data_IF_985205156761
#
_entry.id   IF_985205156761
#
_cell.length_a   1.000
_cell.length_b   1.000
_cell.length_c   1.000
_cell.angle_alpha   90.00
_cell.angle_beta   90.00
_cell.angle_gamma   90.00
#
_symmetry.space_group_name_H-M   'P 1'
#
loop_
_entity.id
_entity.type
_entity.pdbx_description
1 polymer ?
#
# COMPACT_ATOMS: atom_id res chain seq x y z
N UNK A 1 -20.66 -25.84 -41.41
CA UNK A 1 -20.79 -25.08 -39.70
C UNK A 1 -19.40 -25.43 -39.04
N UNK A 2 -18.03 -24.55 -39.45
CA UNK A 2 -17.02 -24.56 -39.04
C UNK A 2 -16.66 -24.05 -38.17
N UNK A 3 -16.39 -24.73 -36.97
CA UNK A 3 -16.09 -24.02 -35.16
C UNK A 3 -14.60 -23.84 -35.28
N UNK A 4 -14.89 -22.70 -34.96
CA UNK A 4 -13.04 -21.63 -35.29
C UNK A 4 -13.20 -21.33 -33.89
N UNK A 5 -11.67 -22.29 -33.10
CA UNK A 5 -11.49 -22.94 -32.36
C UNK A 5 -10.45 -21.17 -32.71
N UNK A 6 -10.51 -20.23 -31.47
CA UNK A 6 -9.71 -18.82 -31.19
C UNK A 6 -8.82 -19.81 -30.09
N UNK A 7 -7.64 -20.14 -30.32
CA UNK A 7 -6.46 -19.99 -29.58
C UNK A 7 -5.90 -18.76 -28.85
N UNK A 8 -6.22 -18.35 -27.82
CA UNK A 8 -5.75 -17.15 -26.88
C UNK A 8 -4.17 -17.98 -27.01
N UNK A 9 -3.23 -17.45 -27.76
CA UNK A 9 -1.56 -17.33 -27.10
C UNK A 9 -0.99 -16.63 -25.70
N UNK A 10 -1.56 -17.55 -24.49
CA UNK A 10 -0.98 -17.12 -23.43
C UNK A 10 0.43 -16.54 -23.98
N UNK A 11 0.92 -15.51 -24.10
CA UNK A 11 2.58 -14.91 -23.86
C UNK A 11 3.04 -15.32 -23.11
N UNK A 12 4.14 -16.01 -22.39
CA UNK A 12 4.38 -15.89 -21.09
C UNK A 12 5.34 -14.87 -21.27
N UNK A 13 4.90 -13.93 -20.23
CA UNK A 13 6.01 -12.75 -19.86
C UNK A 13 6.99 -13.32 -19.03
N UNK A 14 7.93 -13.08 -19.65
CA UNK A 14 9.07 -13.43 -19.15
C UNK A 14 9.49 -11.93 -18.14
N UNK A 15 9.27 -12.08 -16.94
CA UNK A 15 10.36 -11.33 -15.94
C UNK A 15 11.57 -11.80 -15.99
N UNK A 16 12.24 -10.66 -16.78
CA UNK A 16 13.78 -10.88 -17.52
C UNK A 16 14.29 -10.39 -15.48
N UNK A 17 15.01 -11.63 -15.20
CA UNK A 17 15.40 -11.42 -14.10
C UNK A 17 16.58 -10.57 -14.13
N UNK A 18 16.37 -9.37 -12.92
CA UNK A 18 17.50 -8.74 -12.33
C UNK A 18 18.28 -9.85 -11.64
N UNK A 19 19.51 -9.49 -12.61
CA UNK A 19 20.61 -10.51 -12.18
C UNK A 19 21.54 -10.22 -11.05
N UNK A 20 20.99 -11.14 -10.04
CA UNK A 20 21.34 -11.58 -8.88
C UNK A 20 20.56 -12.38 -8.15
N UNK A 21 21.27 -13.70 -8.20
CA UNK A 21 20.86 -14.83 -6.98
C UNK A 21 20.90 -14.42 -5.61
N UNK A 22 20.15 -13.61 -5.46
CA UNK A 22 20.54 -13.50 -3.59
C UNK A 22 19.53 -14.05 -2.86
N UNK A 23 19.29 -14.93 -2.20
CA UNK A 23 18.65 -15.82 -1.10
C UNK A 23 18.09 -14.61 -0.26
N UNK A 24 18.17 -13.83 -0.52
CA UNK A 24 17.02 -13.19 0.56
C UNK A 24 15.98 -12.85 0.39
N UNK A 25 15.36 -12.72 1.69
CA UNK A 25 14.12 -12.82 1.76
C UNK A 25 13.30 -11.30 1.42
N UNK A 26 12.06 -11.26 0.92
CA UNK A 26 11.54 -10.37 0.12
C UNK A 26 10.05 -10.19 0.34
N UNK A 27 9.12 -8.91 0.44
CA UNK A 27 7.77 -8.65 0.42
C UNK A 27 7.91 -7.92 -0.83
N UNK A 28 6.87 -7.78 -0.68
CA UNK A 28 5.72 -6.44 -2.05
C UNK A 28 5.05 -5.73 -1.23
N UNK A 29 4.97 -4.50 -1.93
CA UNK A 29 3.56 -3.25 -1.45
C UNK A 29 2.95 -2.62 -2.87
N UNK A 30 1.62 -2.34 -2.49
CA UNK A 30 0.83 -2.38 -3.38
C UNK A 30 -0.42 -1.22 -2.77
N UNK A 31 -0.74 -0.42 -3.13
CA UNK A 31 -2.13 0.37 -2.84
C UNK A 31 -2.97 0.90 -3.62
N UNK A 32 -4.02 1.58 -3.96
CA UNK A 32 -4.82 2.00 -4.94
C UNK A 32 -5.12 0.99 -5.55
N UNK A 33 -6.13 -0.22 -5.43
CA UNK A 33 -6.19 -1.43 -6.56
C UNK A 33 -7.10 -1.94 -6.90
N UNK A 34 -8.07 -1.22 -5.66
CA UNK A 34 -9.73 -2.18 -5.87
C UNK A 34 -10.70 -1.39 -6.45
N UNK A 35 -10.16 -1.15 -7.47
CA UNK A 35 -11.06 -0.36 -8.92
C UNK A 35 -11.35 -1.37 -10.09
N UNK A 36 -11.22 -2.41 -10.13
CA UNK A 36 -12.08 -3.45 -11.12
C UNK A 36 -13.25 -3.35 -11.02
N UNK A 37 -13.98 -3.30 -10.37
CA UNK A 37 -15.41 -3.16 -10.51
C UNK A 37 -15.82 -2.11 -11.53
N UNK A 38 -14.71 -1.25 -11.34
CA UNK A 38 -15.35 0.01 -12.01
C UNK A 38 -15.53 -0.11 -13.60
N UNK A 39 -15.02 -1.27 -14.06
CA UNK A 39 -14.55 -1.62 -15.22
C UNK A 39 -13.24 -0.93 -15.97
N UNK A 40 -13.10 -0.77 -17.69
CA UNK A 40 -12.71 -0.53 -18.35
C UNK A 40 -11.27 -0.44 -18.06
N UNK A 41 -10.57 0.55 -18.14
CA UNK A 41 -8.88 0.55 -17.99
C UNK A 41 -8.83 0.49 -16.37
N UNK A 42 -9.67 1.04 -15.65
CA UNK A 42 -9.13 0.47 -14.00
C UNK A 42 -8.77 -1.30 -13.90
N UNK A 43 -10.23 -2.10 -14.85
CA UNK A 43 -9.85 -3.42 -14.46
C UNK A 43 -8.88 -3.80 -15.24
N UNK A 44 -8.04 -2.92 -16.15
CA UNK A 44 -6.97 -3.66 -17.01
C UNK A 44 -5.97 -3.05 -15.96
N UNK A 45 -6.30 -2.47 -15.29
CA UNK A 45 -4.86 -1.79 -14.86
C UNK A 45 -4.69 -2.94 -13.44
N UNK A 46 -5.79 -3.15 -12.75
CA UNK A 46 -5.97 -3.87 -11.58
C UNK A 46 -5.39 -5.37 -12.00
N UNK A 47 -6.09 -5.68 -13.25
CA UNK A 47 -5.74 -7.24 -13.53
C UNK A 47 -4.15 -7.41 -14.13
N UNK A 48 -3.84 -6.61 -14.71
CA UNK A 48 -2.30 -6.55 -14.59
C UNK A 48 -1.61 -6.40 -13.80
N UNK A 49 -1.83 -5.44 -12.38
CA UNK A 49 -1.10 -5.54 -11.73
C UNK A 49 -0.92 -7.01 -10.46
N UNK A 50 -2.34 -7.34 -10.73
CA UNK A 50 -2.66 -8.31 -9.94
C UNK A 50 -1.70 -9.83 -10.47
N UNK A 51 -1.34 -9.72 -11.99
CA UNK A 51 -0.98 -10.74 -12.89
C UNK A 51 0.42 -10.88 -12.55
N UNK A 52 1.30 -9.40 -12.64
CA UNK A 52 2.85 -9.14 -12.49
C UNK A 52 2.87 -9.62 -10.64
N UNK A 53 2.26 -9.40 -10.09
CA UNK A 53 2.69 -9.81 -8.79
C UNK A 53 2.93 -11.49 -8.61
N UNK A 54 1.63 -11.91 -9.20
CA UNK A 54 1.70 -13.04 -9.04
C UNK A 54 2.62 -13.81 -9.83
N UNK A 55 3.23 -13.51 -10.52
CA UNK A 55 4.14 -13.87 -11.59
C UNK A 55 5.06 -13.66 -10.92
N UNK A 56 5.61 -12.40 -10.16
CA UNK A 56 6.73 -12.15 -9.44
C UNK A 56 7.25 -13.01 -8.28
N UNK A 57 5.99 -13.24 -7.54
CA UNK A 57 5.64 -14.63 -6.39
C UNK A 57 6.37 -16.18 -6.65
N UNK A 58 5.74 -16.17 -8.37
CA UNK A 58 6.00 -17.73 -8.67
C UNK A 58 7.60 -17.63 -9.05
N UNK A 59 8.19 -16.55 -9.40
CA UNK A 59 9.23 -16.71 -9.80
C UNK A 59 10.16 -16.64 -9.05
N UNK A 60 9.60 -15.74 -7.47
CA UNK A 60 10.76 -15.63 -6.66
C UNK A 60 10.87 -16.90 -5.82
N UNK A 61 10.06 -18.42 -5.73
CA UNK A 61 9.69 -19.35 -5.40
C UNK A 61 10.68 -20.33 -5.99
N UNK A 62 10.74 -20.26 -7.39
CA UNK A 62 11.15 -21.21 -8.52
C UNK A 62 13.20 -21.02 -8.62
N UNK A 63 13.48 -19.96 -8.01
CA UNK A 63 15.14 -19.55 -8.32
C UNK A 63 16.21 -20.38 -7.45
N UNK A 64 15.68 -21.37 -6.54
CA UNK A 64 15.92 -22.25 -5.52
C UNK A 64 15.52 -24.05 -6.18
N UNK A 65 17.37 -24.44 -6.83
CA UNK A 65 17.12 -25.31 -7.92
C UNK A 65 16.77 -26.90 -6.27
N UNK A 66 16.24 -27.35 -5.86
CA UNK A 66 16.32 -28.51 -5.52
C UNK A 66 16.45 -28.77 -3.96
N UNK A 67 15.58 -29.10 -3.20
CA UNK A 67 15.37 -29.80 -1.45
C UNK A 67 15.26 -29.04 -1.33
N UNK A 68 13.76 -28.64 -0.34
CA UNK A 68 13.61 -28.78 1.00
C UNK A 68 13.86 -27.92 2.23
N UNK A 69 13.49 -26.73 2.78
CA UNK A 69 13.77 -26.02 3.68
C UNK A 69 13.87 -24.54 3.63
N UNK A 70 12.72 -24.02 3.35
CA UNK A 70 12.46 -22.84 3.82
C UNK A 70 13.39 -21.23 3.70
N UNK A 71 12.94 -20.17 3.04
CA UNK A 71 13.87 -19.29 3.35
C UNK A 71 13.46 -18.47 1.93
N UNK A 72 12.99 -18.94 0.66
CA UNK A 72 12.86 -18.41 -0.44
C UNK A 72 12.13 -17.69 -1.40
N UNK A 73 12.04 -16.38 -1.24
CA UNK A 73 10.37 -16.19 -1.55
C UNK A 73 9.85 -14.84 -0.99
N UNK A 74 8.86 -14.52 -1.59
CA UNK A 74 8.04 -12.85 -0.81
C UNK A 74 7.18 -13.99 0.35
N UNK A 75 7.44 -13.45 1.61
CA UNK A 75 6.81 -13.57 2.43
C UNK A 75 5.58 -12.83 3.00
N UNK A 76 5.18 -11.15 2.68
CA UNK A 76 3.88 -10.90 2.71
C UNK A 76 3.97 -9.67 1.84
N UNK A 77 2.57 -9.61 1.73
CA UNK A 77 2.65 -7.80 1.22
C UNK A 77 2.08 -6.69 1.84
N UNK A 78 2.16 -5.71 1.53
CA UNK A 78 2.24 -4.30 2.28
C UNK A 78 0.91 -3.50 1.70
N UNK A 79 -0.09 -3.43 2.34
CA UNK A 79 -1.23 -2.75 1.36
C UNK A 79 -1.28 -1.62 2.11
N UNK A 80 -1.47 -0.32 1.39
CA UNK A 80 -1.31 1.02 1.86
C UNK A 80 -2.03 1.83 1.44
N UNK A 81 -3.84 1.05 1.18
CA UNK A 81 -4.83 1.48 1.44
C UNK A 81 -5.93 1.81 -0.23
N UNK A 82 -7.04 2.20 -0.39
CA UNK A 82 -8.07 2.63 -0.87
C UNK A 82 -7.96 1.01 -1.61
N UNK A 83 -8.72 0.24 -0.81
CA UNK A 83 -9.17 -1.15 -1.34
C UNK A 83 -9.94 -1.48 -1.80
N UNK A 84 -11.47 -0.34 -1.66
CA UNK A 84 -12.51 -0.83 -2.16
C UNK A 84 -13.02 0.85 -3.24
N UNK A 85 -13.14 0.78 -4.72
CA UNK A 85 -13.17 1.93 -4.92
C UNK A 85 -15.33 2.23 -5.61
N UNK A 86 -15.66 3.04 -5.51
CA UNK A 86 -15.28 5.07 -4.77
C UNK A 86 -15.64 5.06 -3.48
N UNK A 87 -16.62 4.29 -2.48
CA UNK A 87 -17.23 4.22 -1.11
C UNK A 87 -16.38 3.25 -0.22
N UNK A 88 -15.53 2.12 -0.64
CA UNK A 88 -15.50 1.20 -0.19
C UNK A 88 -16.57 0.42 0.20
N UNK A 89 -16.34 -1.11 1.08
CA UNK A 89 -17.42 -2.08 1.09
C UNK A 89 -18.60 -1.66 1.97
N UNK A 90 -20.03 -2.09 1.88
CA UNK A 90 -21.18 -2.20 2.43
C UNK A 90 -20.95 -3.02 3.71
N UNK A 91 -20.63 -4.12 3.39
CA UNK A 91 -20.37 -5.29 4.50
C UNK A 91 -19.84 -6.62 3.91
N UNK A 92 -19.50 -7.43 4.62
CA UNK A 92 -18.42 -8.75 4.66
C UNK A 92 -19.20 -9.79 2.80
N UNK A 93 -20.70 -9.19 2.54
CA UNK A 93 -21.02 -10.07 1.19
C UNK A 93 -20.62 -8.97 0.29
N UNK A 94 -20.05 -7.90 0.07
CA UNK A 94 -20.17 -7.02 -1.16
C UNK A 94 -19.38 -7.33 -1.81
N UNK A 95 -20.05 -7.77 -3.38
CA UNK A 95 -19.54 -7.94 -3.84
C UNK A 95 -18.03 -7.86 -4.81
N UNK A 96 -17.47 -6.75 -4.80
CA UNK A 96 -16.81 -5.91 -4.43
C UNK A 96 -15.71 -6.68 -4.24
N UNK A 97 -15.95 -7.26 -2.80
CA UNK A 97 -14.62 -8.71 -2.92
C UNK A 97 -14.24 -9.14 -3.30
N UNK A 98 -15.20 -9.92 -3.84
CA UNK A 98 -15.19 -11.02 -5.02
C UNK A 98 -14.52 -10.33 -6.00
N UNK A 99 -14.86 -9.12 -7.02
CA UNK A 99 -14.39 -8.51 -8.08
C UNK A 99 -13.06 -7.99 -7.51
N UNK A 100 -12.80 -7.14 -6.92
CA UNK A 100 -11.80 -6.70 -6.86
C UNK A 100 -10.72 -7.46 -6.17
N UNK A 101 -10.84 -7.90 -5.23
CA UNK A 101 -9.61 -8.80 -4.16
C UNK A 101 -9.45 -10.35 -5.07
N UNK A 102 -10.68 -11.02 -4.10
CA UNK A 102 -10.85 -12.55 -4.20
C UNK A 102 -10.49 -12.93 -5.95
N UNK A 103 -10.72 -12.60 -6.97
CA UNK A 103 -10.96 -13.16 -8.49
C UNK A 103 -9.19 -12.88 -8.71
N UNK A 104 -8.92 -11.23 -8.50
CA UNK A 104 -7.49 -10.82 -9.01
C UNK A 104 -6.10 -10.87 -8.32
N UNK A 105 -6.24 -10.68 -6.53
CA UNK A 105 -5.05 -10.61 -5.60
C UNK A 105 -5.16 -11.94 -5.07
N UNK A 106 -6.47 -12.60 -4.79
CA UNK A 106 -6.65 -13.31 -3.54
C UNK A 106 -5.82 -14.83 -4.27
N UNK A 107 -5.30 -15.54 -3.53
CA UNK A 107 -4.60 -17.15 -3.31
C UNK A 107 -2.91 -16.89 -4.16
N UNK A 108 -2.69 -15.41 -3.68
CA UNK A 108 -1.21 -15.17 -3.63
C UNK A 108 -0.54 -16.22 -2.84
N UNK A 109 -0.89 -17.11 -1.96
CA UNK A 109 -0.04 -17.92 -0.83
C UNK A 109 0.61 -17.23 -0.05
N UNK A 110 0.27 -15.54 0.36
CA UNK A 110 0.96 -14.60 1.11
C UNK A 110 0.17 -14.34 2.25
N UNK A 111 0.32 -14.00 3.33
CA UNK A 111 -0.21 -12.73 4.20
C UNK A 111 -0.44 -11.31 3.61
N UNK A 112 -1.43 -10.51 3.18
CA UNK A 112 -1.31 -9.00 3.25
C UNK A 112 -1.90 -8.10 4.27
N UNK A 113 -1.07 -7.53 4.88
CA UNK A 113 -1.31 -6.57 5.72
C UNK A 113 -1.47 -5.37 5.13
N UNK A 114 -3.27 -4.89 5.44
CA UNK A 114 -4.07 -3.78 4.81
C UNK A 114 -3.82 -2.81 5.68
N UNK A 115 -3.78 -1.30 5.07
CA UNK A 115 -4.45 -0.53 5.72
C UNK A 115 -5.67 -0.05 4.93
N UNK A 116 -6.61 1.02 5.73
CA UNK A 116 -7.34 1.73 5.33
C UNK A 116 -7.03 2.90 4.76
N UNK A 117 -7.51 3.11 3.33
CA UNK A 117 -7.87 4.29 2.51
C UNK A 117 -9.15 5.41 2.49
N UNK A 118 -9.13 7.04 2.22
CA UNK A 118 -10.30 7.49 2.46
C UNK A 118 -11.24 7.04 1.50
N UNK A 119 -11.36 6.21 0.43
CA UNK A 119 -12.42 5.31 0.29
C UNK A 119 -12.65 4.53 0.41
N UNK A 120 -12.15 3.80 1.43
CA UNK A 120 -12.90 2.64 2.18
C UNK A 120 -13.99 3.10 3.60
N UNK A 121 -13.78 4.38 3.57
CA UNK A 121 -14.63 5.25 4.53
C UNK A 121 -15.99 5.63 4.45
N UNK A 122 -16.27 4.83 3.07
CA UNK A 122 -17.49 5.74 2.93
C UNK A 122 -18.96 5.07 3.09
N UNK A 123 -18.52 3.59 3.14
CA UNK A 123 -19.43 2.83 3.71
C UNK A 123 -19.43 2.43 4.97
N UNK A 124 -18.56 1.50 5.07
CA UNK A 124 -18.24 0.01 6.47
C UNK A 124 -16.83 -0.07 6.51
N UNK A 125 -16.14 0.94 6.76
CA UNK A 125 -14.57 0.40 7.06
C UNK A 125 -14.37 -1.22 7.87
N UNK A 126 -15.68 -0.98 8.75
CA UNK A 126 -15.43 -1.99 9.93
C UNK A 126 -15.64 -3.46 9.19
N UNK A 127 -16.29 -3.81 8.02
CA UNK A 127 -16.65 -4.69 7.31
C UNK A 127 -15.05 -5.31 7.01
N UNK A 128 -14.43 -4.23 6.38
CA UNK A 128 -12.69 -4.64 5.82
C UNK A 128 -11.98 -5.59 7.39
N UNK A 129 -12.16 -5.29 8.34
CA UNK A 129 -11.39 -5.84 9.44
C UNK A 129 -12.12 -7.21 9.74
N UNK A 130 -13.19 -7.71 8.99
CA UNK A 130 -13.84 -8.86 9.02
C UNK A 130 -13.49 -9.70 8.45
N UNK A 131 -12.92 -9.28 7.20
CA UNK A 131 -12.51 -10.10 6.00
C UNK A 131 -11.53 -11.36 6.15
N UNK A 132 -10.94 -11.29 7.00
CA UNK A 132 -10.03 -11.95 7.77
C UNK A 132 -10.80 -13.66 8.04
N UNK A 133 -12.32 -13.34 9.03
CA UNK A 133 -12.98 -14.44 8.78
C UNK A 133 -12.96 -15.51 7.79
N UNK A 134 -12.99 -15.26 6.51
CA UNK A 134 -13.52 -15.74 5.46
C UNK A 134 -12.09 -15.71 4.11
N UNK A 135 -11.45 -14.68 4.53
CA UNK A 135 -10.27 -14.87 3.68
C UNK A 135 -8.56 -14.68 4.11
N UNK A 136 -8.04 -16.26 4.36
CA UNK A 136 -7.03 -16.52 5.66
C UNK A 136 -5.77 -14.99 5.23
N UNK A 137 -5.73 -14.62 3.94
CA UNK A 137 -4.70 -14.04 3.29
C UNK A 137 -4.63 -12.60 3.75
N UNK A 138 -6.07 -12.04 4.43
CA UNK A 138 -6.48 -10.62 4.95
C UNK A 138 -6.16 -10.51 5.92
N UNK A 139 -5.10 -9.73 6.43
CA UNK A 139 -4.75 -9.63 7.54
C UNK A 139 -4.93 -8.48 8.26
N UNK A 140 -5.73 -7.89 8.75
CA UNK A 140 -6.39 -6.50 9.66
C UNK A 140 -6.98 -6.49 11.11
N UNK A 141 -6.31 -6.21 11.63
CA UNK A 141 -6.45 -6.93 13.18
C UNK A 141 -7.11 -5.74 13.68
N UNK A 142 -7.21 -4.45 13.36
CA UNK A 142 -7.80 -3.08 13.63
C UNK A 142 -7.58 -2.28 12.69
N UNK A 143 -8.22 -1.23 12.91
CA UNK A 143 -7.96 -0.21 12.05
C UNK A 143 -6.68 0.30 12.08
N UNK A 144 -5.88 0.43 13.20
CA UNK A 144 -4.11 0.10 13.34
C UNK A 144 -3.79 -0.27 14.44
N UNK A 145 -2.64 -1.23 13.77
CA UNK A 145 -2.06 -2.41 14.61
C UNK A 145 -0.65 -2.73 14.53
N UNK A 146 -0.20 -3.37 15.20
CA UNK A 146 1.14 -3.89 15.13
C UNK A 146 1.40 -5.32 14.67
N UNK A 147 2.64 -5.62 13.84
CA UNK A 147 2.86 -6.88 13.74
C UNK A 147 4.34 -7.33 13.93
N UNK A 148 4.68 -7.89 14.79
CA UNK A 148 6.40 -8.53 15.05
C UNK A 148 6.49 -9.73 14.13
N UNK A 149 7.00 -9.86 12.96
CA UNK A 149 7.15 -10.84 12.20
C UNK A 149 9.43 -11.41 11.91
N UNK A 150 9.22 -12.66 12.38
CA UNK A 150 11.00 -13.29 11.85
C UNK A 150 10.15 -13.70 10.55
N UNK A 151 11.50 -13.10 9.99
CA UNK A 151 11.61 -13.82 8.68
C UNK A 151 13.08 -14.69 8.73
N UNK A 152 12.72 -15.78 8.28
CA UNK A 152 13.90 -15.91 8.18
C UNK A 152 15.18 -16.14 7.22
N UNK A 153 16.44 -16.31 7.60
CA UNK A 153 17.67 -16.19 7.32
C UNK A 153 18.15 -17.46 6.39
N UNK A 154 18.33 -17.52 5.30
CA UNK A 154 19.44 -18.74 4.28
C UNK A 154 20.61 -19.06 5.44
N UNK A 155 21.06 -18.39 5.73
CA UNK A 155 22.83 -19.04 6.89
C UNK A 155 22.27 -20.15 7.63
N UNK A 156 21.29 -20.47 8.33
CA UNK A 156 21.36 -21.77 8.80
C UNK A 156 22.16 -21.28 10.32
N UNK A 157 22.42 -20.39 10.72
CA UNK A 157 23.21 -20.40 11.77
C UNK A 157 22.98 -18.85 12.48
N UNK A 158 21.92 -18.29 12.14
CA UNK A 158 21.61 -16.45 12.37
C UNK A 158 20.64 -16.43 13.00
N UNK A 159 19.90 -15.76 14.06
CA UNK A 159 18.43 -14.99 14.41
C UNK A 159 18.06 -14.77 13.19
N UNK A 160 16.62 -14.83 12.74
CA UNK A 160 15.96 -14.42 11.42
C UNK A 160 16.27 -13.11 11.28
N UNK A 161 15.83 -11.91 10.62
CA UNK A 161 14.89 -10.64 10.41
C UNK A 161 14.19 -10.61 11.21
N UNK A 162 14.04 -9.74 11.90
CA UNK A 162 12.74 -9.22 12.71
C UNK A 162 12.42 -7.82 12.45
N UNK A 163 10.64 -8.22 11.47
CA UNK A 163 9.89 -6.77 11.20
C UNK A 163 9.30 -6.47 11.75
N UNK A 164 9.25 -5.20 12.19
CA UNK A 164 7.77 -4.98 12.82
C UNK A 164 7.04 -3.72 11.55
N UNK A 165 5.81 -4.26 11.50
CA UNK A 165 5.21 -3.67 10.95
C UNK A 165 3.90 -2.67 11.63
N UNK A 166 3.93 -1.56 11.25
CA UNK A 166 2.85 -0.64 12.43
C UNK A 166 2.15 -0.24 11.04
N UNK A 167 1.02 -0.80 11.26
CA UNK A 167 -0.11 0.35 10.08
C UNK A 167 -1.00 0.92 11.06
N UNK A 168 -0.91 2.18 10.75
CA UNK A 168 -1.78 3.75 10.68
C UNK A 168 -3.10 3.86 9.95
N UNK A 169 -4.10 3.71 10.41
CA UNK A 169 -5.32 4.23 9.62
C UNK A 169 -4.95 5.88 9.83
N UNK A 170 -5.12 6.54 8.80
CA UNK A 170 -4.49 7.79 8.50
C UNK A 170 -5.74 8.70 8.25
N UNK A 171 -6.47 8.29 7.81
CA UNK A 171 -7.97 8.85 7.38
C UNK A 171 -8.42 9.80 8.42
N UNK A 172 -8.58 9.68 9.65
CA UNK A 172 -9.01 10.50 10.62
C UNK A 172 -7.75 11.60 11.41
N UNK A 173 -6.69 11.20 9.99
CA UNK A 173 -5.28 12.19 10.93
C UNK A 173 -5.54 13.58 9.90
N UNK A 174 -6.17 13.13 8.91
CA UNK A 174 -6.31 14.66 8.02
C UNK A 174 -6.83 15.51 8.04
N UNK A 175 -6.98 16.49 8.66
CA UNK A 175 -7.81 17.41 9.04
C UNK A 175 -8.60 18.17 8.05
N UNK A 176 -8.22 18.31 6.98
CA UNK A 176 -9.23 18.71 5.67
C UNK A 176 -10.59 17.51 5.64
N UNK A 177 -10.39 16.10 6.13
CA UNK A 177 -11.72 15.46 6.43
C UNK A 177 -12.67 15.85 7.39
N UNK A 178 -11.74 16.26 7.80
CA UNK A 178 -12.79 16.52 9.98
C UNK A 178 -13.21 17.96 9.68
N UNK A 179 -12.99 18.45 8.52
CA UNK A 179 -13.88 19.44 8.33
C UNK A 179 -15.52 19.62 7.50
N UNK A 180 -16.80 21.01 7.45
CA UNK A 180 -17.61 20.44 7.07
C UNK A 180 -17.93 20.69 5.46
N UNK A 181 -16.47 21.21 5.13
CA UNK A 181 -16.22 21.13 3.12
C UNK A 181 -16.36 19.88 2.26
N UNK A 182 -17.32 19.62 2.27
CA UNK A 182 -17.17 18.27 1.35
C UNK A 182 -16.66 19.22 -0.30
N UNK A 183 -14.79 18.27 -0.55
CA UNK A 183 -13.99 18.88 -1.63
C UNK A 183 -14.22 17.12 -2.16
N UNK A 184 -13.17 17.12 -3.53
CA UNK A 184 -12.67 16.16 -3.98
C UNK A 184 -12.80 14.74 -3.56
N UNK A 185 -11.88 15.35 -2.90
CA UNK A 185 -11.53 13.49 -1.79
C UNK A 185 -12.71 13.07 -1.46
N UNK A 186 -13.80 13.74 -1.06
CA UNK A 186 -15.11 12.88 -0.30
C UNK A 186 -15.74 11.96 -1.05
N UNK A 187 -15.85 10.36 -1.16
CA UNK A 187 -16.11 9.34 -1.58
C UNK A 187 -17.59 9.66 -1.50
N UNK A 188 -18.00 10.53 -0.88
CA UNK A 188 -19.60 10.93 -1.19
C UNK A 188 -19.84 12.04 -1.76
N UNK A 189 -19.36 12.70 -2.16
CA UNK A 189 -19.16 13.74 -3.05
C UNK A 189 -20.33 13.49 -4.79
N UNK A 190 -20.51 14.63 -5.05
CA UNK A 190 -21.20 14.59 -6.97
C UNK A 190 -20.22 13.85 -7.79
N UNK A 191 -18.94 13.84 -7.63
CA UNK A 191 -18.07 13.47 -8.39
C UNK A 191 -18.22 12.24 -8.15
N UNK A 192 -18.16 11.54 -7.42
CA UNK A 192 -18.28 9.99 -7.72
C UNK A 192 -19.77 9.25 -7.64
N UNK A 193 -20.78 9.23 -8.56
CA UNK A 193 -21.67 8.60 -8.90
C UNK A 193 -22.03 7.35 -8.21
N UNK A 194 -21.34 6.82 -8.54
CA UNK A 194 -21.48 5.29 -8.41
C UNK A 194 -21.46 4.79 -6.83
N UNK A 195 -21.27 6.07 -6.07
CA UNK A 195 -21.65 5.68 -4.34
C UNK A 195 -22.86 5.99 -4.33
N UNK A 196 -24.04 6.66 -5.38
CA UNK A 196 -25.36 7.38 -5.31
C UNK A 196 -26.00 6.55 -6.63
N UNK A 197 -27.29 6.05 -5.95
CA UNK A 197 -28.06 6.16 -5.20
C UNK A 197 -27.94 4.43 -4.63
N UNK A 198 -27.50 4.09 -4.15
CA UNK A 198 -26.93 3.23 -3.61
C UNK A 198 -27.83 2.55 -1.95
N UNK A 199 -28.21 1.45 -1.67
CA UNK A 199 -29.38 1.41 -0.57
C UNK A 199 -28.46 1.82 0.80
N UNK A 200 -27.22 1.86 1.04
CA UNK A 200 -27.05 2.79 2.11
C UNK A 200 -26.52 3.84 2.20
N UNK A 201 -26.52 4.87 2.51
CA UNK A 201 -26.06 6.15 2.50
C UNK A 201 -24.40 6.47 2.68
N UNK A 202 -23.92 7.01 1.79
CA UNK A 202 -22.48 7.72 1.92
C UNK A 202 -21.96 7.96 3.72
N UNK A 203 -21.33 7.27 4.22
CA UNK A 203 -21.17 8.06 5.41
C UNK A 203 -19.90 8.45 5.84
N UNK A 204 -18.52 8.80 4.62
CA UNK A 204 -17.41 9.51 4.84
C UNK A 204 -17.06 9.98 6.02
N UNK A 205 -18.07 11.06 6.19
CA UNK A 205 -18.01 12.04 7.08
C UNK A 205 -18.01 11.72 8.86
N UNK A 206 -18.90 10.94 8.50
CA UNK A 206 -19.39 10.46 10.47
C UNK A 206 -18.68 9.53 10.58
N UNK A 207 -17.90 8.63 9.66
CA UNK A 207 -16.96 7.24 10.06
C UNK A 207 -15.76 8.42 10.27
N UNK A 208 -14.93 9.90 9.39
CA UNK A 208 -13.98 9.98 10.00
C UNK A 208 -14.00 10.46 11.66
N UNK A 209 -15.06 11.40 11.54
CA UNK A 209 -15.54 12.00 13.07
C UNK A 209 -15.23 11.09 14.11
N UNK A 210 -15.89 9.87 14.32
CA UNK A 210 -15.86 8.86 15.04
C UNK A 210 -14.51 8.47 15.37
N UNK A 211 -13.60 8.52 14.88
CA UNK A 211 -12.23 7.71 15.18
C UNK A 211 -11.33 9.49 15.96
N UNK A 212 -10.31 8.79 16.79
CA UNK A 212 -9.68 9.84 17.64
C UNK A 212 -8.41 9.82 17.29
N UNK A 213 -7.78 10.63 16.33
CA UNK A 213 -6.24 10.42 15.49
C UNK A 213 -5.19 10.85 16.96
N UNK A 214 -5.84 11.30 18.00
CA UNK A 214 -4.57 11.32 19.01
C UNK A 214 -4.74 10.46 19.84
N UNK A 215 -5.94 9.51 20.09
CA UNK A 215 -5.52 8.14 21.19
C UNK A 215 -4.73 7.23 20.21
N UNK A 216 -4.96 7.03 18.85
CA UNK A 216 -3.80 6.76 18.21
C UNK A 216 -2.43 6.72 18.12
N UNK A 217 -2.04 8.02 18.12
CA UNK A 217 -0.76 8.80 18.05
C UNK A 217 -0.19 8.41 19.68
N UNK A 218 -0.91 8.34 21.03
CA UNK A 218 -0.55 7.70 21.90
C UNK A 218 -0.51 6.23 22.00
N UNK A 219 -1.18 5.58 20.96
CA UNK A 219 -0.76 3.94 20.77
C UNK A 219 0.50 3.82 20.31
N UNK A 220 0.60 4.87 19.06
CA UNK A 220 1.82 4.31 18.36
C UNK A 220 2.89 4.74 19.45
N UNK A 221 3.11 6.02 20.36
CA UNK A 221 4.53 5.94 21.11
C UNK A 221 4.48 4.86 22.13
N UNK A 222 3.17 4.03 22.42
CA UNK A 222 3.46 3.07 23.18
C UNK A 222 4.18 2.06 22.65
N UNK A 223 3.70 1.43 21.20
CA UNK A 223 4.56 0.49 20.85
C UNK A 223 6.05 0.55 20.63
N UNK A 224 6.36 1.88 19.57
CA UNK A 224 7.23 2.54 19.57
C UNK A 224 8.46 2.01 21.18
N UNK A 225 8.13 2.61 21.65
CA UNK A 225 8.78 2.41 23.04
C UNK A 225 9.36 1.08 23.25
N UNK A 226 8.62 0.00 22.81
CA UNK A 226 8.97 -1.32 23.16
C UNK A 226 9.44 -2.21 21.82
N UNK A 227 9.82 -1.51 20.99
CA UNK A 227 10.44 -2.49 19.88
C UNK A 227 12.29 -2.07 20.64
N UNK A 228 12.53 -3.24 20.11
CA UNK A 228 14.36 -3.28 20.34
C UNK A 228 15.23 -2.17 19.39
N UNK A 229 15.79 -1.77 19.31
CA UNK A 229 16.59 -0.41 18.47
C UNK A 229 17.16 -1.24 17.41
N UNK A 230 17.51 -2.82 17.85
CA UNK A 230 18.21 -3.82 16.01
C UNK A 230 17.20 -4.20 15.39
N UNK A 231 15.95 -3.90 15.34
CA UNK A 231 14.59 -4.59 14.32
C UNK A 231 14.27 -3.58 13.63
N UNK A 232 14.07 -3.76 12.38
CA UNK A 232 13.42 -3.18 11.50
C UNK A 232 12.01 -2.49 11.52
N UNK A 233 11.73 -1.59 11.68
CA UNK A 233 10.12 -0.72 11.56
C UNK A 233 10.05 -0.15 10.03
N UNK A 234 8.46 -0.51 9.77
CA UNK A 234 7.66 -0.01 8.99
C UNK A 234 6.68 0.15 9.51
N UNK A 235 6.43 1.28 8.74
CA UNK A 235 5.03 2.22 8.93
C UNK A 235 4.27 2.36 7.85
N UNK A 236 2.83 1.87 7.80
CA UNK A 236 2.42 1.74 6.77
C UNK A 236 0.91 2.50 7.17
N UNK A 237 0.75 3.67 6.04
CA UNK A 237 -0.20 4.46 6.36
C UNK A 237 -0.89 4.77 4.69
N UNK A 238 -1.96 5.42 4.77
CA UNK A 238 -2.62 5.40 3.13
C UNK A 238 -2.15 7.10 2.79
N UNK A 239 -2.04 8.20 3.43
CA UNK A 239 -1.72 9.15 3.14
C UNK A 239 -0.03 9.85 3.16
N UNK A 240 0.07 10.37 2.22
CA UNK A 240 1.72 11.30 2.59
C UNK A 240 1.86 11.99 4.03
N UNK A 241 2.98 12.00 4.52
CA UNK A 241 3.34 12.12 6.05
C UNK A 241 2.89 13.70 5.81
N UNK A 242 2.93 14.67 5.25
CA UNK A 242 2.97 16.12 5.31
C UNK A 242 1.00 16.13 5.45
N UNK A 243 0.21 15.38 5.19
CA UNK A 243 -1.13 15.03 4.72
C UNK A 243 -1.86 14.86 6.19
N UNK A 244 -0.80 14.07 6.91
CA UNK A 244 -1.27 13.71 8.65
C UNK A 244 -1.03 14.87 9.61
N UNK A 245 -1.58 15.63 9.71
CA UNK A 245 -1.45 16.89 10.39
C UNK A 245 -2.71 17.16 11.44
N UNK A 246 -3.36 16.39 11.82
CA UNK A 246 -3.95 16.57 13.10
C UNK A 246 -3.81 16.12 14.23
N UNK A 247 -2.52 15.50 14.70
CA UNK A 247 -1.87 14.54 15.56
C UNK A 247 -0.75 14.83 15.35
N UNK A 248 0.29 15.09 15.67
CA UNK A 248 1.91 15.56 15.69
C UNK A 248 2.78 13.92 15.25
N UNK A 249 2.36 13.20 13.99
CA UNK A 249 2.87 11.82 14.06
C UNK A 249 4.09 12.60 13.45
N UNK A 250 4.37 13.49 12.63
CA UNK A 250 5.61 13.75 11.65
C UNK A 250 6.88 13.52 13.18
N UNK A 251 6.89 14.55 14.04
CA UNK A 251 7.75 14.33 14.82
C UNK A 251 8.36 13.54 16.18
N UNK A 252 6.68 13.12 15.80
CA UNK A 252 6.69 12.20 16.97
C UNK A 252 7.24 10.47 17.03
N UNK A 253 6.78 10.04 15.32
CA UNK A 253 6.94 8.30 15.20
C UNK A 253 7.66 8.81 13.78
N UNK A 254 7.67 9.37 12.64
CA UNK A 254 7.89 9.56 11.08
C UNK A 254 9.41 9.77 10.96
N UNK A 255 9.92 11.05 11.88
CA UNK A 255 11.33 11.67 12.01
C UNK A 255 11.97 10.61 12.98
N UNK A 256 11.77 9.80 13.57
CA UNK A 256 12.14 8.66 14.95
C UNK A 256 13.44 8.14 13.85
N UNK A 257 14.71 7.57 13.87
CA UNK A 257 15.90 7.51 13.25
C UNK A 257 15.47 5.90 13.12
N UNK A 258 14.71 5.12 14.06
CA UNK A 258 14.39 3.85 13.53
C UNK A 258 13.34 3.37 13.38
N UNK A 259 12.26 4.35 12.20
CA UNK A 259 11.67 4.29 11.19
C UNK A 259 12.43 4.86 10.22
N UNK A 260 12.49 2.88 9.58
CA UNK A 260 13.48 2.82 8.43
C UNK A 260 12.33 3.05 6.94
N UNK A 261 11.09 2.62 6.83
CA UNK A 261 10.33 3.04 5.93
C UNK A 261 8.82 3.57 5.93
N UNK A 262 8.42 4.47 5.37
CA UNK A 262 7.04 4.70 5.66
C UNK A 262 6.04 4.86 3.94
N UNK A 263 5.92 3.89 4.40
CA UNK A 263 4.81 3.34 2.61
C UNK A 263 3.65 4.17 2.98
N UNK A 264 3.18 4.87 1.71
CA UNK A 264 1.58 5.47 1.51
C UNK A 264 1.12 4.80 0.14
N UNK A 265 -0.20 5.17 -0.21
CA UNK A 265 -0.73 5.28 -1.33
C UNK A 265 -1.58 6.43 -1.45
N UNK A 266 -2.66 6.63 -1.91
CA UNK A 266 -3.19 7.95 -2.07
C UNK A 266 -2.91 8.59 -3.36
N UNK A 267 -1.82 8.77 -3.58
CA UNK A 267 -1.27 9.73 -4.81
C UNK A 267 -0.99 8.45 -5.39
N UNK A 268 -2.33 8.36 -6.75
CA UNK A 268 -2.07 7.58 -8.00
C UNK A 268 -0.74 7.08 -8.58
N UNK A 269 0.16 7.04 -7.94
CA UNK A 269 2.13 7.07 -9.05
C UNK A 269 3.16 6.21 -7.88
N UNK A 270 3.84 5.87 -8.43
CA UNK A 270 4.94 5.54 -7.88
C UNK A 270 6.21 6.50 -7.47
N UNK A 271 6.21 6.95 -6.24
CA UNK A 271 7.30 7.79 -5.85
C UNK A 271 8.09 7.67 -4.75
N UNK A 272 9.33 8.24 -4.71
CA UNK A 272 10.43 8.08 -3.70
C UNK A 272 10.80 9.35 -3.42
N UNK A 273 10.91 9.75 -1.81
CA UNK A 273 10.58 11.24 -1.36
C UNK A 273 11.37 11.54 0.25
N UNK A 274 11.45 12.65 0.26
CA UNK A 274 12.31 12.55 1.47
C UNK A 274 11.17 13.54 2.35
N UNK A 275 11.33 13.72 3.68
CA UNK A 275 11.02 14.41 4.41
C UNK A 275 11.59 15.00 5.08
N UNK A 276 12.09 16.35 5.64
CA UNK A 276 13.10 16.78 6.53
C UNK A 276 14.58 16.61 6.45
N UNK A 277 14.96 15.97 5.25
CA UNK A 277 16.01 15.22 4.55
C UNK A 277 16.23 14.00 4.35
N UNK A 278 15.14 13.58 5.27
CA UNK A 278 15.05 12.05 5.38
C UNK A 278 14.51 11.03 4.42
N UNK A 279 15.91 10.19 3.88
CA UNK A 279 15.12 9.65 1.80
C UNK A 279 14.56 8.40 2.55
N UNK A 280 13.27 8.02 3.87
CA UNK A 280 13.13 6.75 3.79
C UNK A 280 11.47 6.60 3.65
N UNK A 281 10.51 8.14 2.66
CA UNK A 281 9.38 7.97 1.97
C UNK A 281 8.72 7.62 1.18
N UNK A 282 7.59 6.60 0.55
CA UNK A 282 7.41 6.14 -0.39
C UNK A 282 6.07 5.98 -0.76
N UNK A 283 5.57 6.23 -2.18
CA UNK A 283 4.19 6.03 -2.29
C UNK A 283 4.24 4.51 -3.48
N UNK A 284 3.38 4.07 -3.12
CA UNK A 284 3.10 2.67 -3.97
C UNK A 284 1.40 2.75 -4.45
N UNK A 285 0.82 4.01 -4.88
CA UNK A 285 -0.76 4.18 -4.94
C UNK A 285 -1.00 3.62 -6.31
N UNK A 286 0.04 2.96 -6.87
CA UNK A 286 -0.43 2.64 -8.49
C UNK A 286 -1.05 1.34 -8.91
N UNK A 287 -1.78 0.27 -7.75
CA UNK A 287 -2.14 -0.59 -8.11
C UNK A 287 -3.47 -1.15 -9.68
N UNK A 288 -4.16 0.17 -9.20
CA UNK A 288 -4.98 0.17 -10.19
C UNK A 288 -5.76 1.55 -10.74
N UNK A 289 -5.85 2.11 -9.60
CA UNK A 289 -6.51 3.50 -10.39
C UNK A 289 -5.67 4.45 -10.78
N UNK A 290 -4.93 4.31 -11.71
CA UNK A 290 -3.90 5.02 -12.06
C UNK A 290 -4.51 5.28 -13.64
N UNK A 291 -5.04 6.90 -13.48
CA UNK A 291 -5.20 7.70 -15.09
C UNK A 291 -4.03 8.11 -15.88
N UNK A 292 -3.33 6.93 -16.76
CA UNK A 292 -2.34 7.47 -18.03
C UNK A 292 -3.12 8.14 -19.32
N UNK A 293 -2.69 9.54 -19.62
CA UNK A 293 -2.49 10.24 -20.91
C UNK A 293 -4.22 10.93 -20.86
N UNK A 294 -4.57 11.08 -19.56
CA UNK A 294 -5.25 12.59 -19.41
C UNK A 294 -4.91 13.88 -19.72
N UNK A 295 -4.66 14.36 -21.16
CA UNK A 295 -3.71 15.82 -21.29
C UNK A 295 -4.94 16.70 -20.56
N UNK A 296 -6.05 16.20 -19.71
CA UNK A 296 -6.59 17.30 -19.30
C UNK A 296 -6.25 17.64 -17.51
N UNK A 297 -5.36 18.57 -17.59
CA UNK A 297 -4.56 18.86 -16.28
C UNK A 297 -3.91 17.51 -15.54
N UNK A 298 -2.86 17.33 -15.44
CA UNK A 298 -1.74 17.14 -14.33
C UNK A 298 -2.37 17.65 -13.09
N UNK A 299 -2.86 16.36 -12.16
CA UNK A 299 -3.26 16.92 -11.09
C UNK A 299 -4.61 17.01 -10.81
N UNK A 300 -5.36 15.94 -10.44
CA UNK A 300 -6.38 15.62 -9.69
C UNK A 300 -6.17 15.57 -8.40
N UNK A 301 -4.98 15.21 -7.83
CA UNK A 301 -4.14 15.21 -6.70
C UNK A 301 -3.11 15.69 -6.74
N UNK A 302 -2.21 16.14 -7.54
CA UNK A 302 -0.83 17.30 -7.29
C UNK A 302 -1.05 18.60 -6.95
N UNK A 303 -2.36 19.04 -7.11
CA UNK A 303 -2.80 20.36 -6.79
C UNK A 303 -2.84 20.50 -5.55
N UNK A 304 -3.33 19.44 -4.08
CA UNK A 304 -3.46 19.64 -3.08
C UNK A 304 -2.56 19.39 -2.36
N UNK A 305 -1.26 19.14 -2.64
CA UNK A 305 0.34 19.06 -2.13
C UNK A 305 0.47 20.39 -2.14
N UNK A 306 0.07 21.50 -2.88
CA UNK A 306 0.92 22.59 -3.05
C UNK A 306 -0.58 23.53 -2.40
N UNK A 307 -1.11 23.63 -1.54
CA UNK A 307 -2.15 24.13 -0.44
C UNK A 307 -1.92 23.92 0.91
N UNK A 308 -0.87 23.05 1.40
CA UNK A 308 -0.78 22.96 2.95
C UNK A 308 -1.04 24.35 3.66
N UNK A 309 -2.20 24.32 4.15
CA UNK A 309 -2.27 25.72 4.74
C UNK A 309 -0.94 25.64 6.45
N UNK A 310 -0.51 27.15 6.75
CA UNK A 310 0.36 26.52 7.48
C UNK A 310 -0.57 26.06 9.32
N UNK A 311 0.00 25.17 9.55
CA UNK A 311 0.25 25.05 10.96
C UNK A 311 0.43 26.25 11.85
N UNK A 312 -0.97 26.42 12.95
CA UNK A 312 -0.22 27.10 14.09
C UNK A 312 0.60 26.90 14.79
N UNK A 313 1.61 26.91 14.80
CA UNK A 313 2.99 27.05 15.56
C UNK A 313 3.82 26.09 14.96
N UNK A 314 3.90 25.58 13.88
CA UNK A 314 5.30 25.11 13.52
C UNK A 314 5.62 25.15 12.11
N UNK A 315 6.42 25.24 11.55
CA UNK A 315 7.37 25.33 10.64
C UNK A 315 6.97 23.59 9.47
N UNK A 316 6.37 23.98 8.52
CA UNK A 316 6.33 22.85 7.80
C UNK A 316 7.04 21.50 7.08
N UNK A 317 6.80 20.85 7.35
CA UNK A 317 7.93 19.35 6.76
C UNK A 317 8.42 19.66 6.00
N UNK A 318 9.93 19.85 5.27
CA UNK A 318 10.25 19.96 4.00
C UNK A 318 10.23 18.54 3.35
N UNK A 319 9.29 18.29 2.42
CA UNK A 319 9.09 17.48 1.61
C UNK A 319 9.47 17.76 0.39
N UNK A 320 10.62 16.65 -0.45
CA UNK A 320 10.79 17.01 -1.59
C UNK A 320 10.96 15.51 -2.36
N UNK A 321 10.01 15.77 -3.45
CA UNK A 321 10.09 14.21 -4.28
C UNK A 321 11.46 13.81 -4.75
N UNK A 322 12.07 12.97 -4.97
CA UNK A 322 13.22 12.76 -5.37
C UNK A 322 13.39 11.46 -6.70
N UNK A 323 11.81 11.07 -6.84
CA UNK A 323 11.95 10.41 -8.30
C UNK A 323 10.30 9.92 -7.52
N UNK A 324 9.92 10.27 -9.15
CA UNK A 324 7.98 9.96 -9.19
C UNK A 324 8.21 9.54 -10.71
N UNK A 325 6.88 8.16 -10.88
CA UNK A 325 6.51 8.39 -11.98
C UNK A 325 4.96 7.93 -11.91
N UNK A 326 4.11 8.29 -12.70
CA UNK A 326 2.27 7.93 -12.84
C UNK A 326 2.42 7.10 -13.78
N UNK A 327 2.40 5.33 -13.32
CA UNK A 327 2.31 4.30 -14.02
C UNK A 327 1.71 3.37 -13.18
N UNK A 328 1.20 2.27 -14.28
CA UNK A 328 0.50 1.29 -13.42
C UNK A 328 1.73 0.30 -12.96
N UNK A 329 1.65 0.00 -11.43
CA UNK A 329 2.91 -0.83 -10.88
C UNK A 329 2.76 -1.17 -9.20
N UNK A 330 3.50 -2.20 -9.01
CA UNK A 330 4.03 -2.60 -7.52
C UNK A 330 5.55 -2.23 -6.72
N UNK A 331 5.88 -2.27 -5.35
CA UNK A 331 7.16 -2.13 -5.24
C UNK A 331 7.07 -3.49 -4.64
N UNK A 332 8.73 -4.15 -4.97
CA UNK A 332 9.36 -5.30 -4.08
C UNK A 332 10.75 -4.68 -3.40
N UNK A 333 10.68 -5.42 -2.03
CA UNK A 333 12.02 -4.97 -0.85
C UNK A 333 12.74 -6.47 -1.17
N UNK A 334 13.94 -6.24 -0.91
CA UNK A 334 14.32 -7.20 -0.67
C UNK A 334 15.74 -7.04 0.04
N UNK A 335 15.66 -7.89 0.95
CA UNK A 335 16.57 -7.93 2.34
C UNK A 335 18.23 -8.62 1.38
N UNK A 336 18.72 -7.65 2.19
CA UNK A 336 20.49 -8.41 1.66
C UNK A 336 20.76 -9.52 2.56
N UNK A 337 21.47 -10.32 1.86
CA UNK A 337 22.07 -11.71 2.66
C UNK A 337 22.29 -11.84 4.57
N UNK A 338 22.97 -10.19 4.86
CA UNK A 338 23.41 -10.00 6.03
C UNK A 338 22.00 -9.30 7.27
N UNK A 339 21.25 -9.52 6.15
CA UNK A 339 19.25 -8.60 7.01
C UNK A 339 19.87 -7.29 7.56
N UNK A 340 20.69 -6.46 7.15
CA UNK A 340 20.75 -4.91 7.54
C UNK A 340 20.88 -3.99 6.40
N UNK A 341 20.47 -4.32 5.45
CA UNK A 341 20.11 -3.63 3.74
C UNK A 341 18.72 -4.29 3.20
N UNK A 342 18.13 -2.66 3.27
CA UNK A 342 16.50 -3.35 2.45
C UNK A 342 16.97 -2.69 1.17
N UNK A 343 16.76 -3.31 -0.37
CA UNK A 343 16.16 -2.57 -1.35
C UNK A 343 14.75 -2.49 -1.83
N UNK A 344 14.56 -1.62 -2.06
CA UNK A 344 13.40 -1.05 -2.48
C UNK A 344 13.05 -0.88 -4.23
N UNK A 345 12.63 -1.54 -4.94
CA UNK A 345 12.32 -1.85 -6.42
C UNK A 345 10.93 -0.96 -6.76
N UNK A 346 10.81 -0.22 -7.64
CA UNK A 346 9.59 0.48 -8.04
C UNK A 346 9.60 -0.47 -9.68
N UNK A 347 8.32 -1.12 -10.10
CA UNK A 347 8.14 -2.10 -11.05
C UNK A 347 6.99 -1.13 -12.18
N UNK A 348 7.40 -0.90 -13.28
CA UNK A 348 6.15 -0.70 -14.05
C UNK A 348 5.84 -1.79 -14.99
N UNK A 349 4.35 -1.90 -14.58
CA UNK A 349 3.88 -3.09 -15.13
C UNK A 349 3.83 -3.61 -16.82
N UNK A 350 3.81 -2.42 -17.87
CA UNK A 350 3.57 -2.20 -18.66
C UNK A 350 5.02 -2.55 -19.56
N UNK A 351 5.99 -2.23 -19.29
CA UNK A 351 7.95 -2.10 -19.10
C UNK A 351 8.45 -3.26 -18.56
N UNK A 352 7.24 -4.06 -17.72
CA UNK A 352 7.51 -5.18 -17.31
C UNK A 352 9.10 -5.42 -16.35
N UNK A 353 9.47 -4.12 -15.82
CA UNK A 353 10.65 -3.97 -15.55
C UNK A 353 10.77 -3.55 -13.92
N UNK A 354 11.58 -3.61 -13.31
CA UNK A 354 12.44 -2.04 -12.82
C UNK A 354 12.57 -0.81 -13.14
N UNK A 355 12.08 0.11 -12.50
CA UNK A 355 12.38 1.56 -13.10
C UNK A 355 12.99 2.49 -12.39
N UNK A 356 13.03 2.00 -11.00
CA UNK A 356 13.65 2.65 -10.52
C UNK A 356 14.06 1.77 -8.88
N UNK A 357 15.26 2.30 -8.17
CA UNK A 357 15.60 1.46 -6.51
C UNK A 357 16.08 2.20 -6.18
N UNK A 358 16.44 2.26 -4.70
CA UNK A 358 16.65 2.64 -3.66
C UNK A 358 17.17 2.29 -2.35
N UNK A 359 18.16 2.43 -1.45
CA UNK A 359 18.01 1.40 0.14
C UNK A 359 17.83 2.05 0.99
N UNK A 360 17.43 1.51 2.01
CA UNK A 360 17.49 1.41 3.53
C UNK A 360 18.65 0.40 4.63
N UNK A 361 19.42 1.44 5.39
CA UNK A 361 19.63 0.19 6.11
C UNK A 361 19.59 0.55 7.12
N UNK A 362 19.45 -0.80 8.22
CA UNK A 362 19.17 -0.81 9.79
C UNK A 362 20.81 -0.54 10.41
N UNK A 363 19.86 0.53 11.15
CA UNK A 363 21.12 1.29 11.73
C UNK A 363 21.38 1.89 13.29
#
# INVERSE_FOLDING_TARGET
MTNMCILFAISQLYYGAVGGSSSGVEFLSVGDWGSASLGGYHLRNAEGTAAAMKAYIANAKGGGGGGGGGGDGVAFVLNTGDNFYYCGIQNTSDPQISEDYSALFGGMGVPWYHSLGNHDYGFSPEAQLLLNETIPEWIMDDRYYHRRIELPRDSGTGTGIIVNIIVLDTNPCVRDYRGTDRRKWDPCGTQYPDCSPIAEPCRFHENILSQDCDTQLLWAKGVFASIPEDEWIFVVGHHKAEEINVADFQTTILDDPRVHLYLNGHNHNLEHYSVNSQAKYMTTGAGGMVIIGDNRKPGFHHELSLQTRRRQNGTKPLVKSLWSKVVTGFTSHVFNDAGNTLTTYYWDIKQNKSIYSFDVTLT
#
